data_IF_669950982720
#
_entry.id   IF_669950982720
#
_cell.length_a   1.000
_cell.length_b   1.000
_cell.length_c   1.000
_cell.angle_alpha   90.00
_cell.angle_beta   90.00
_cell.angle_gamma   90.00
#
_symmetry.space_group_name_H-M   'P 1'
#
loop_
_entity.id
_entity.type
_entity.pdbx_description
1 polymer ?
#
# COMPACT_ATOMS: atom_id res chain seq x y z
N UNK A 1 -12.70 7.33 36.27
CA UNK A 1 -11.77 6.39 37.68
C UNK A 1 -12.72 5.23 38.06
N UNK A 2 -12.10 4.58 37.69
CA UNK A 2 -12.67 2.92 38.19
C UNK A 2 -12.77 2.88 39.64
N UNK A 3 -13.67 2.35 40.51
CA UNK A 3 -13.79 2.87 41.93
C UNK A 3 -12.54 1.87 42.55
N UNK A 4 -12.19 2.27 43.37
CA UNK A 4 -10.66 1.77 44.12
C UNK A 4 -11.01 0.51 45.23
N UNK A 5 -12.79 0.00 45.19
CA UNK A 5 -12.55 -1.27 46.28
C UNK A 5 -11.82 -2.43 45.84
N UNK A 6 -10.80 -3.03 46.69
CA UNK A 6 -10.21 -3.84 46.66
C UNK A 6 -10.55 -4.97 46.71
N UNK A 7 -11.15 -6.04 45.44
CA UNK A 7 -11.66 -7.03 45.64
C UNK A 7 -10.63 -8.25 45.76
N UNK A 8 -11.19 -8.77 47.36
CA UNK A 8 -9.81 -9.63 47.83
C UNK A 8 -10.12 -11.31 47.36
N UNK A 9 -10.83 -11.72 46.65
CA UNK A 9 -10.87 -12.75 45.53
C UNK A 9 -9.87 -12.90 44.84
N UNK A 10 -9.44 -11.67 44.07
CA UNK A 10 -8.26 -11.58 43.29
C UNK A 10 -6.90 -11.99 44.03
N UNK A 11 -6.19 -12.90 43.20
CA UNK A 11 -4.83 -12.96 43.61
C UNK A 11 -3.68 -12.05 43.47
N UNK A 12 -2.70 -11.63 44.25
CA UNK A 12 -1.63 -11.10 44.06
C UNK A 12 -0.64 -10.88 43.06
N UNK A 13 -0.57 -12.25 42.08
CA UNK A 13 0.06 -12.18 40.68
C UNK A 13 -1.26 -11.64 39.62
N UNK A 14 -2.13 -12.01 40.11
CA UNK A 14 -2.78 -11.29 38.71
C UNK A 14 -3.10 -9.31 38.91
N UNK A 15 -3.10 -9.13 40.05
CA UNK A 15 -2.81 -7.81 40.20
C UNK A 15 -1.81 -7.16 39.64
N UNK A 16 -0.29 -7.65 40.32
CA UNK A 16 0.75 -7.28 39.33
C UNK A 16 0.72 -7.21 38.11
N UNK A 17 0.52 -8.25 37.21
CA UNK A 17 0.33 -8.46 35.82
C UNK A 17 -0.61 -7.71 34.93
N UNK A 18 -1.79 -7.05 35.75
CA UNK A 18 -2.42 -5.75 35.23
C UNK A 18 -1.83 -4.45 35.89
N UNK A 19 -1.43 -4.47 36.79
CA UNK A 19 -0.74 -3.08 36.93
C UNK A 19 0.59 -2.73 36.15
N UNK A 20 1.23 -4.00 35.91
CA UNK A 20 2.43 -4.33 34.55
C UNK A 20 1.74 -3.72 33.14
N UNK A 21 0.66 -4.20 32.72
CA UNK A 21 0.03 -3.89 31.44
C UNK A 21 -0.28 -2.60 31.44
N UNK A 22 -1.20 -1.62 32.63
CA UNK A 22 -1.54 -0.57 32.97
C UNK A 22 -0.23 0.50 32.73
N UNK A 23 0.55 -0.25 32.88
CA UNK A 23 2.12 0.62 33.03
C UNK A 23 2.65 1.25 31.87
N UNK A 24 2.87 -0.13 31.25
CA UNK A 24 3.16 -0.17 29.68
C UNK A 24 2.30 0.63 28.70
N UNK A 25 0.69 0.42 29.03
CA UNK A 25 -0.17 1.39 27.85
C UNK A 25 -0.39 2.41 28.07
N UNK A 26 0.25 3.36 29.66
CA UNK A 26 0.29 4.51 29.97
C UNK A 26 1.92 5.27 29.51
N UNK A 27 2.49 4.11 29.18
CA UNK A 27 3.94 4.68 28.71
C UNK A 27 3.67 4.88 27.40
N UNK A 28 3.46 3.88 26.48
CA UNK A 28 3.26 3.89 25.25
C UNK A 28 1.92 4.93 24.57
N UNK A 29 0.97 4.98 25.26
CA UNK A 29 0.14 6.60 25.13
C UNK A 29 0.78 7.86 25.22
N UNK A 30 1.70 7.68 25.96
CA UNK A 30 2.09 9.04 26.72
C UNK A 30 3.49 8.72 25.22
N UNK A 31 3.79 8.61 25.05
CA UNK A 31 5.06 8.51 23.96
C UNK A 31 3.74 9.05 22.68
N UNK A 32 3.16 8.08 22.27
CA UNK A 32 2.03 8.37 21.35
C UNK A 32 1.78 10.30 21.23
N UNK A 33 1.32 10.52 22.61
CA UNK A 33 0.58 11.74 22.15
C UNK A 33 2.06 12.70 22.20
N UNK A 34 3.45 12.48 23.42
CA UNK A 34 4.48 13.19 22.78
C UNK A 34 5.12 13.34 21.25
N UNK A 35 4.66 12.31 20.45
CA UNK A 35 4.69 12.38 19.00
C UNK A 35 3.97 12.72 17.97
N UNK A 36 2.84 12.82 18.28
CA UNK A 36 1.35 13.12 17.30
C UNK A 36 1.34 13.80 17.57
N UNK A 37 0.70 14.10 19.02
CA UNK A 37 -0.14 15.01 19.57
C UNK A 37 -0.07 16.21 20.36
N UNK A 38 1.25 16.86 20.53
CA UNK A 38 2.13 18.11 21.05
C UNK A 38 1.55 19.06 20.93
N UNK A 39 0.50 19.28 20.02
CA UNK A 39 -0.10 20.55 19.51
C UNK A 39 -1.56 20.38 19.65
N UNK A 40 -2.01 21.50 20.20
CA UNK A 40 -3.57 21.30 19.81
C UNK A 40 -4.19 21.54 18.23
N UNK A 41 -5.49 21.53 18.39
CA UNK A 41 -6.21 21.28 16.93
C UNK A 41 -6.10 22.01 16.18
N UNK A 42 -6.00 23.19 17.01
CA UNK A 42 -6.31 24.46 16.50
C UNK A 42 -4.67 25.23 15.70
N UNK A 43 -3.66 25.32 16.59
CA UNK A 43 -2.37 24.83 16.19
C UNK A 43 -1.59 24.26 14.93
N UNK A 44 -2.61 22.72 14.99
CA UNK A 44 -2.13 22.14 13.35
C UNK A 44 -3.10 22.78 12.77
N UNK A 45 -4.16 23.32 12.47
CA UNK A 45 -5.08 23.79 11.73
C UNK A 45 -4.15 25.01 10.83
N UNK A 46 -3.67 25.94 11.87
CA UNK A 46 -3.31 27.39 11.28
C UNK A 46 -1.70 26.51 10.70
N UNK A 47 -1.06 25.80 11.07
CA UNK A 47 0.15 25.75 10.25
C UNK A 47 0.03 24.93 9.01
N UNK A 48 -0.75 24.17 9.09
CA UNK A 48 -1.87 23.52 7.96
C UNK A 48 -2.11 24.73 6.55
N UNK A 49 -2.35 25.40 7.27
CA UNK A 49 -3.07 26.66 6.49
C UNK A 49 -1.99 27.76 5.81
N UNK A 50 -0.71 27.82 6.74
CA UNK A 50 0.30 28.38 6.48
C UNK A 50 1.04 27.63 5.11
N UNK A 51 1.52 25.91 5.18
CA UNK A 51 1.53 25.09 4.25
C UNK A 51 0.86 25.24 2.63
N UNK A 52 -0.31 25.54 3.06
CA UNK A 52 -1.51 25.24 1.87
C UNK A 52 -1.12 26.01 0.65
N UNK A 53 -0.62 26.49 0.91
CA UNK A 53 -0.41 27.66 -0.62
C UNK A 53 0.79 27.14 -1.40
N UNK A 54 2.01 26.51 -0.78
CA UNK A 54 2.96 26.18 -1.36
C UNK A 54 3.12 24.43 -1.78
N UNK A 55 1.69 23.75 -1.14
CA UNK A 55 1.24 22.39 -1.16
C UNK A 55 0.52 22.48 -2.77
N UNK A 56 -1.08 23.49 -2.47
CA UNK A 56 -1.21 23.38 -3.77
C UNK A 56 -0.74 24.12 -5.09
N UNK A 57 0.42 25.25 -4.96
CA UNK A 57 1.42 25.50 -5.70
C UNK A 57 2.17 23.94 -6.44
N UNK A 58 2.59 23.35 -5.44
CA UNK A 58 3.46 22.06 -5.96
C UNK A 58 2.25 21.41 -6.92
N UNK A 59 1.25 21.14 -6.53
CA UNK A 59 0.04 20.13 -7.01
C UNK A 59 -0.50 20.27 -8.14
N UNK A 60 -0.22 21.79 -8.73
CA UNK A 60 -0.77 22.52 -9.47
C UNK A 60 0.14 22.42 -10.49
N UNK A 61 1.56 22.46 -10.11
CA UNK A 61 2.46 22.41 -10.84
C UNK A 61 3.00 20.91 -11.86
N UNK A 62 2.58 20.27 -10.64
CA UNK A 62 2.39 18.58 -11.21
C UNK A 62 1.95 18.18 -11.98
N UNK A 63 0.52 18.80 -12.21
CA UNK A 63 -0.77 18.59 -12.60
C UNK A 63 -0.33 18.87 -13.82
N UNK A 64 -0.11 20.28 -14.15
CA UNK A 64 0.81 21.00 -15.62
C UNK A 64 1.48 20.10 -16.06
N UNK A 65 2.62 19.52 -15.30
CA UNK A 65 3.94 18.77 -15.70
C UNK A 65 3.89 17.48 -16.57
N UNK A 66 2.67 16.93 -16.00
CA UNK A 66 1.97 15.65 -16.33
C UNK A 66 1.59 16.16 -18.01
N UNK A 67 0.65 16.87 -17.72
CA UNK A 67 -0.22 17.02 -18.96
C UNK A 67 0.87 17.46 -20.39
N UNK A 68 1.59 17.79 -20.16
CA UNK A 68 2.83 18.26 -20.51
C UNK A 68 3.74 17.24 -21.35
N UNK A 69 4.02 16.46 -20.26
CA UNK A 69 5.05 15.40 -20.38
C UNK A 69 4.27 14.74 -20.99
N UNK A 70 2.98 13.95 -21.25
CA UNK A 70 1.90 13.01 -21.57
C UNK A 70 1.74 13.52 -23.13
N UNK A 71 1.47 14.97 -23.67
CA UNK A 71 1.66 15.28 -24.52
C UNK A 71 2.53 15.18 -25.64
N UNK A 72 3.59 15.68 -24.55
CA UNK A 72 5.34 15.57 -25.55
C UNK A 72 5.46 14.04 -25.83
N UNK A 73 5.23 13.15 -24.99
CA UNK A 73 5.41 11.62 -25.47
C UNK A 73 4.02 11.10 -26.27
N UNK A 74 2.92 11.53 -26.66
CA UNK A 74 2.03 11.56 -27.45
C UNK A 74 2.39 12.39 -29.09
N UNK A 75 3.31 13.31 -29.21
CA UNK A 75 3.53 14.02 -30.48
C UNK A 75 4.80 13.47 -31.06
N UNK A 76 5.91 12.46 -29.83
CA UNK A 76 6.69 11.66 -30.75
C UNK A 76 6.50 10.16 -30.73
N UNK A 77 5.52 9.94 -30.35
CA UNK A 77 5.50 8.65 -30.14
C UNK A 77 5.87 7.67 -29.47
N UNK A 78 6.33 8.19 -28.36
CA UNK A 78 7.15 7.28 -27.65
C UNK A 78 6.71 7.10 -26.04
N UNK A 79 6.26 5.82 -25.69
CA UNK A 79 6.03 5.22 -24.20
C UNK A 79 7.54 4.69 -23.55
N UNK A 80 7.32 5.28 -22.16
CA UNK A 80 8.12 4.46 -21.16
C UNK A 80 7.46 3.20 -20.53
N UNK A 81 8.37 2.51 -19.28
CA UNK A 81 7.52 1.44 -19.13
C UNK A 81 6.44 1.46 -18.12
N UNK A 82 6.39 3.08 -17.49
CA UNK A 82 5.65 3.65 -16.04
C UNK A 82 4.11 3.09 -17.25
N UNK A 83 4.21 3.42 -18.68
CA UNK A 83 2.76 4.03 -19.87
C UNK A 83 2.36 2.63 -19.96
N UNK A 84 3.35 1.50 -20.70
CA UNK A 84 3.14 0.13 -20.92
C UNK A 84 2.49 -0.30 -19.32
N UNK A 85 2.66 -0.64 -18.17
CA UNK A 85 2.49 -1.22 -16.90
C UNK A 85 0.58 -0.11 -17.01
N UNK A 86 0.49 1.00 -16.56
CA UNK A 86 -0.73 1.14 -16.83
C UNK A 86 -1.33 0.88 -18.27
N UNK A 87 -1.34 0.58 -19.21
CA UNK A 87 -1.76 0.14 -20.32
C UNK A 87 -2.50 -0.82 -20.12
N UNK A 88 -1.59 -2.07 -19.93
CA UNK A 88 -1.87 -3.45 -19.53
C UNK A 88 -3.05 -3.29 -17.96
N UNK A 89 -2.38 -2.62 -17.14
CA UNK A 89 -3.85 -2.82 -16.06
C UNK A 89 -4.90 -2.25 -16.81
N UNK A 90 -5.18 -0.32 -17.65
CA UNK A 90 -6.17 -0.47 -18.09
C UNK A 90 -7.38 -1.59 -18.85
N UNK A 91 -6.52 -2.24 -19.49
CA UNK A 91 -6.74 -3.03 -20.62
C UNK A 91 -7.97 -4.47 -19.68
N UNK A 92 -6.51 -4.66 -18.61
CA UNK A 92 -6.86 -6.10 -17.76
C UNK A 92 -7.53 -6.28 -16.83
N UNK A 93 -8.05 -4.18 -15.91
CA UNK A 93 -8.75 -4.16 -15.06
C UNK A 93 -9.78 -2.99 -15.11
N UNK A 94 -11.07 -3.81 -14.81
CA UNK A 94 -11.87 -2.88 -14.07
C UNK A 94 -12.44 -2.39 -12.96
N UNK A 95 -12.79 -0.92 -12.94
CA UNK A 95 -13.14 -0.23 -11.76
C UNK A 95 -14.46 -0.38 -11.40
N UNK A 96 -15.32 -0.61 -10.37
CA UNK A 96 -16.66 0.01 -10.26
C UNK A 96 -16.72 1.18 -10.26
N UNK A 97 -18.15 1.76 -9.36
CA UNK A 97 -18.43 3.17 -8.76
C UNK A 97 -18.07 2.94 -7.39
N UNK A 98 -17.69 1.90 -6.91
CA UNK A 98 -17.31 2.17 -5.80
C UNK A 98 -15.75 2.04 -5.93
N UNK A 99 -15.13 1.78 -6.69
CA UNK A 99 -13.75 1.39 -6.74
C UNK A 99 -13.21 0.18 -6.73
N UNK A 100 -13.91 -1.09 -6.39
CA UNK A 100 -13.80 -1.98 -6.25
C UNK A 100 -12.99 -2.87 -7.63
N UNK A 101 -12.19 -2.98 -8.21
CA UNK A 101 -11.08 -3.71 -8.81
C UNK A 101 -11.83 -4.99 -9.61
N UNK A 102 -11.80 -5.64 -10.22
CA UNK A 102 -11.85 -6.88 -11.25
C UNK A 102 -11.95 -6.74 -12.00
N UNK A 103 -11.47 -8.21 -12.67
CA UNK A 103 -10.68 -8.48 -14.40
C UNK A 103 -11.49 -8.11 -15.11
N UNK A 104 -11.26 -7.66 -16.54
CA UNK A 104 -12.26 -7.67 -17.47
C UNK A 104 -12.35 -8.75 -18.22
N UNK A 105 -12.87 -9.07 -19.16
CA UNK A 105 -13.03 -10.03 -20.21
C UNK A 105 -11.73 -10.86 -20.90
N UNK A 106 -11.19 -9.34 -21.21
CA UNK A 106 -9.14 -9.79 -22.05
C UNK A 106 -8.93 -10.72 -20.91
N UNK A 107 -9.15 -10.09 -19.60
CA UNK A 107 -8.32 -10.65 -18.46
C UNK A 107 -8.62 -12.09 -18.32
N UNK A 108 -9.41 -12.33 -18.21
CA UNK A 108 -10.45 -13.67 -18.11
C UNK A 108 -10.44 -14.64 -19.49
N UNK A 109 -9.20 -14.28 -20.33
CA UNK A 109 -9.31 -14.83 -21.55
C UNK A 109 -7.70 -15.66 -21.37
N UNK A 110 -7.03 -14.40 -21.08
CA UNK A 110 -5.52 -14.41 -20.47
C UNK A 110 -5.25 -15.50 -19.75
N UNK A 111 -6.21 -15.26 -18.66
CA UNK A 111 -6.62 -16.47 -17.17
C UNK A 111 -6.93 -17.91 -17.92
N UNK A 112 -7.55 -18.29 -19.28
CA UNK A 112 -7.98 -19.66 -19.68
C UNK A 112 -7.05 -19.98 -20.38
N UNK A 113 -6.18 -18.74 -21.21
CA UNK A 113 -4.88 -19.41 -21.99
C UNK A 113 -3.63 -19.97 -21.16
N UNK A 114 -3.22 -18.78 -20.27
CA UNK A 114 -1.82 -19.72 -19.38
C UNK A 114 -2.25 -20.43 -18.49
N UNK A 115 -1.51 -21.66 -18.67
CA UNK A 115 -1.40 -22.77 -17.61
C UNK A 115 -0.61 -22.59 -16.92
N UNK A 116 0.60 -21.79 -16.90
CA UNK A 116 1.72 -21.63 -15.89
C UNK A 116 2.16 -20.13 -16.16
N UNK A 117 2.34 -19.58 -15.16
CA UNK A 117 2.92 -17.96 -14.78
C UNK A 117 4.44 -18.09 -14.47
N UNK A 118 5.29 -18.19 -14.87
CA UNK A 118 6.45 -18.24 -14.17
C UNK A 118 7.32 -16.70 -13.85
N UNK A 119 7.32 -16.23 -12.86
CA UNK A 119 8.34 -14.86 -12.37
C UNK A 119 9.31 -15.21 -11.51
N UNK A 120 10.02 -14.49 -12.31
CA UNK A 120 11.25 -14.46 -12.19
C UNK A 120 11.97 -12.65 -11.13
N UNK A 121 12.74 -12.76 -10.48
CA UNK A 121 13.16 -11.78 -9.34
C UNK A 121 11.84 -10.78 -9.12
N UNK A 122 10.78 -11.65 -8.39
CA UNK A 122 9.63 -11.40 -7.61
C UNK A 122 9.79 -9.94 -6.72
N UNK A 123 10.99 -9.98 -6.01
CA UNK A 123 11.51 -9.35 -5.19
C UNK A 123 11.27 -7.80 -5.60
N UNK A 124 11.53 -7.58 -6.68
CA UNK A 124 11.43 -6.37 -7.64
C UNK A 124 10.15 -5.60 -8.35
N UNK A 125 9.39 -6.23 -8.07
CA UNK A 125 7.58 -6.21 -8.61
C UNK A 125 7.22 -5.22 -7.67
N UNK A 126 6.37 -4.20 -8.58
CA UNK A 126 5.70 -3.69 -8.19
C UNK A 126 3.99 -3.53 -7.87
N UNK A 127 3.19 -2.83 -7.13
CA UNK A 127 2.08 -3.08 -6.72
C UNK A 127 1.25 -3.22 -8.13
N UNK A 128 1.47 -2.25 -9.38
CA UNK A 128 1.17 -2.50 -10.50
C UNK A 128 1.13 -3.94 -11.57
N UNK A 129 2.48 -4.49 -11.41
CA UNK A 129 2.45 -5.59 -11.45
C UNK A 129 2.08 -6.57 -11.09
N UNK A 130 1.97 -6.72 -9.94
CA UNK A 130 0.75 -7.41 -9.30
C UNK A 130 -0.25 -7.76 -9.45
N UNK A 131 -0.70 -6.52 -10.06
CA UNK A 131 -2.36 -6.47 -10.10
C UNK A 131 -2.44 -7.12 -11.53
N UNK A 132 -2.20 -6.73 -12.35
CA UNK A 132 -1.32 -7.28 -13.55
C UNK A 132 -1.92 -8.78 -13.87
N UNK A 133 -0.81 -9.73 -12.49
CA UNK A 133 -0.55 -10.97 -12.61
C UNK A 133 -2.03 -11.40 -11.54
N UNK A 134 -2.21 -10.82 -10.82
CA UNK A 134 -3.69 -11.53 -10.18
C UNK A 134 -4.98 -11.51 -10.90
N UNK A 135 -4.77 -10.60 -12.34
CA UNK A 135 -5.59 -10.97 -13.09
C UNK A 135 -6.05 -11.66 -13.95
N UNK A 136 -5.08 -12.14 -14.69
CA UNK A 136 -4.32 -13.24 -15.31
C UNK A 136 -3.93 -14.54 -14.46
N UNK A 137 -4.02 -14.96 -13.52
CA UNK A 137 -3.83 -15.76 -12.88
C UNK A 137 -5.10 -16.58 -12.62
N UNK A 138 -5.14 -17.89 -12.40
CA UNK A 138 -5.99 -18.46 -11.40
C UNK A 138 -6.68 -18.73 -10.57
N UNK A 139 -5.61 -18.31 -9.55
CA UNK A 139 -5.73 -18.21 -7.96
C UNK A 139 -7.42 -18.10 -7.45
N UNK A 140 -8.11 -17.10 -8.15
CA UNK A 140 -9.69 -16.79 -7.33
C UNK A 140 -10.54 -17.67 -7.91
N UNK A 141 -9.81 -18.81 -8.58
CA UNK A 141 -10.87 -19.48 -8.85
C UNK A 141 -9.98 -21.03 -8.31
N UNK A 142 -9.18 -20.89 -7.69
CA UNK A 142 -8.53 -22.17 -6.71
C UNK A 142 -7.50 -22.87 -7.38
N UNK A 143 -7.15 -22.29 -8.53
CA UNK A 143 -6.40 -22.98 -9.35
C UNK A 143 -4.42 -21.97 -9.50
N UNK A 144 -3.91 -22.36 -8.73
CA UNK A 144 -2.61 -22.18 -8.08
C UNK A 144 -1.33 -22.29 -9.17
N UNK A 145 -1.41 -21.59 -10.31
CA UNK A 145 -0.64 -21.56 -11.33
C UNK A 145 0.42 -20.40 -12.26
N UNK A 146 0.85 -19.55 -10.89
CA UNK A 146 2.11 -18.59 -10.44
C UNK A 146 2.99 -19.25 -9.48
N UNK A 147 4.48 -19.27 -10.55
CA UNK A 147 5.62 -19.83 -9.71
C UNK A 147 6.38 -18.84 -9.90
N UNK A 148 6.77 -18.14 -8.57
CA UNK A 148 7.74 -16.96 -8.36
C UNK A 148 9.01 -17.55 -7.58
N UNK A 149 9.96 -16.53 -8.04
CA UNK A 149 11.12 -16.80 -7.34
C UNK A 149 11.99 -15.48 -7.14
N UNK A 150 12.30 -15.16 -6.14
CA UNK A 150 13.25 -14.40 -5.59
C UNK A 150 13.96 -14.29 -4.26
N UNK A 151 14.82 -13.38 -3.92
CA UNK A 151 16.02 -13.12 -2.66
C UNK A 151 15.59 -12.18 -2.31
N UNK A 152 14.32 -11.55 -1.30
CA UNK A 152 14.48 -9.93 -0.89
C UNK A 152 15.45 -9.43 -0.28
N UNK A 153 16.60 -9.91 -0.03
CA UNK A 153 17.79 -9.86 0.40
C UNK A 153 18.70 -8.73 -0.57
N UNK A 154 18.49 -9.40 -1.96
CA UNK A 154 18.94 -8.84 -3.68
C UNK A 154 17.71 -7.66 -4.08
N UNK A 155 16.77 -7.68 -3.30
CA UNK A 155 15.93 -6.13 -3.93
C UNK A 155 16.68 -4.88 -3.33
N UNK A 156 17.56 -4.29 -4.62
CA UNK A 156 17.65 -2.85 -4.66
C UNK A 156 16.86 -1.95 -6.06
N UNK A 157 15.55 -2.36 -6.18
CA UNK A 157 15.16 -1.37 -6.60
C UNK A 157 13.75 -0.62 -6.35
N UNK A 158 14.00 -0.30 -4.94
CA UNK A 158 12.98 0.13 -4.45
C UNK A 158 12.66 1.56 -4.28
N UNK A 159 13.46 2.83 -5.08
CA UNK A 159 13.26 3.76 -6.43
C UNK A 159 12.71 3.84 -7.64
N UNK A 160 12.66 2.58 -7.83
CA UNK A 160 11.33 2.16 -8.89
C UNK A 160 10.04 1.47 -8.33
N UNK A 161 9.83 1.86 -7.07
CA UNK A 161 8.53 1.74 -5.95
C UNK A 161 8.58 0.05 -6.03
N UNK A 162 9.39 -0.64 -6.21
CA UNK A 162 9.75 -2.28 -5.93
C UNK A 162 9.25 -2.52 -4.57
N UNK A 163 7.96 -3.56 -3.71
CA UNK A 163 7.94 -3.67 -3.06
C UNK A 163 8.10 -5.52 -2.48
N UNK A 164 9.12 -5.60 -2.07
CA UNK A 164 9.43 -6.57 -1.59
C UNK A 164 8.71 -7.20 -0.50
N UNK A 165 7.64 -6.50 0.22
CA UNK A 165 7.19 -7.24 0.97
C UNK A 165 5.71 -7.83 0.49
N UNK A 166 5.86 -7.57 -1.21
CA UNK A 166 4.46 -8.55 -1.50
C UNK A 166 4.96 -10.05 -1.60
N UNK A 167 6.37 -10.27 -1.74
CA UNK A 167 7.06 -11.51 -1.55
C UNK A 167 6.71 -12.45 -0.93
N UNK A 168 7.20 -11.78 0.74
CA UNK A 168 7.16 -11.77 2.10
C UNK A 168 5.72 -11.93 2.68
N UNK A 169 4.56 -11.53 1.54
CA UNK A 169 3.08 -11.51 1.93
C UNK A 169 2.34 -13.01 1.23
N UNK A 170 3.69 -13.71 0.58
CA UNK A 170 3.01 -14.86 0.03
C UNK A 170 3.54 -16.09 0.70
N UNK A 171 4.50 -16.11 1.68
CA UNK A 171 4.42 -17.07 2.41
C UNK A 171 3.82 -17.46 3.74
#
# INVERSE_FOLDING_TARGET
RLPSKKDETVSAGKREVVKGIRAAVKEQLGDLQKKYFFKSKEQVVEQMAVCQRAVSALVDLTLAFKEVFEAKKRDKNILDFDDIEHFALSILVKQDEKGECSPTETALEYRSHFHEILIDEYQDSNLVQEYILSCISGEEEGRYNRFMVGDVKQSIYKFRLARPELFLEKY
#
